data_IF_750169085875
#
_entry.id   IF_750169085875
#
_cell.length_a   1.000
_cell.length_b   1.000
_cell.length_c   1.000
_cell.angle_alpha   90.00
_cell.angle_beta   90.00
_cell.angle_gamma   90.00
#
_symmetry.space_group_name_H-M   'P 1'
#
loop_
_entity.id
_entity.type
_entity.pdbx_description
1 polymer ?
#
# COMPACT_ATOMS: atom_id res chain seq x y z
N UNK A 1 -26.25 -4.84 17.18
CA UNK A 1 -25.42 -3.44 16.61
C UNK A 1 -25.03 -4.27 14.97
N UNK A 2 -25.56 -2.83 14.36
CA UNK A 2 -25.16 -3.13 12.81
C UNK A 2 -23.85 -3.08 12.55
N UNK A 3 -22.95 -4.42 11.52
CA UNK A 3 -22.16 -5.08 11.65
C UNK A 3 -21.35 -3.65 10.88
N UNK A 4 -20.35 -2.99 11.59
CA UNK A 4 -19.60 -1.75 10.90
C UNK A 4 -18.41 -2.15 10.48
N UNK A 5 -18.36 -3.40 9.73
CA UNK A 5 -17.36 -3.85 9.21
C UNK A 5 -17.18 -3.22 7.13
N UNK A 6 -16.14 -3.24 7.07
CA UNK A 6 -16.15 -2.27 5.82
C UNK A 6 -14.88 -2.78 5.08
N UNK A 7 -15.05 -3.64 3.87
CA UNK A 7 -14.19 -3.98 3.08
C UNK A 7 -13.32 -2.90 1.88
N UNK A 8 -11.84 -2.90 2.63
CA UNK A 8 -11.09 -2.26 1.77
C UNK A 8 -10.16 -2.73 0.66
N UNK A 9 -9.77 -2.37 -0.66
CA UNK A 9 -8.97 -2.86 -1.34
C UNK A 9 -7.79 -1.91 -1.76
N UNK A 10 -6.83 -2.78 -0.82
CA UNK A 10 -5.26 -1.94 -1.06
C UNK A 10 -4.60 -1.64 -2.74
N UNK A 11 -4.05 -1.02 -2.75
CA UNK A 11 -3.56 -0.32 -4.09
C UNK A 11 -2.43 -1.34 -4.97
N UNK A 12 -3.02 -1.77 -6.30
CA UNK A 12 -2.58 -2.42 -7.34
C UNK A 12 -0.56 -2.98 -6.73
N UNK A 13 -0.31 -3.81 -6.83
CA UNK A 13 1.17 -3.98 -5.94
C UNK A 13 1.99 -4.64 -7.65
N UNK A 14 1.45 -4.74 -8.33
CA UNK A 14 2.05 -5.59 -9.77
C UNK A 14 2.07 -4.22 -10.89
N UNK A 15 3.14 -4.86 -11.73
CA UNK A 15 3.13 -4.12 -12.74
C UNK A 15 2.11 -4.38 -14.08
N UNK A 16 1.22 -3.67 -13.75
CA UNK A 16 -0.04 -3.61 -14.94
C UNK A 16 0.22 -2.32 -15.89
N UNK A 17 -0.65 -2.72 -17.46
CA UNK A 17 -0.69 -1.74 -18.11
C UNK A 17 -2.00 -0.56 -18.13
N UNK A 18 -1.50 0.48 -17.85
CA UNK A 18 -2.66 1.36 -18.03
C UNK A 18 -4.31 1.19 -18.55
N UNK A 19 -4.56 0.13 -19.49
CA UNK A 19 -5.97 -0.26 -19.70
C UNK A 19 -6.33 -0.80 -18.40
N UNK A 20 -5.56 -1.98 -18.55
CA UNK A 20 -5.96 -3.15 -16.89
C UNK A 20 -5.51 -2.36 -15.99
N UNK A 21 -5.31 -1.08 -15.27
CA UNK A 21 -5.59 -0.55 -14.24
C UNK A 21 -7.03 0.52 -14.64
N UNK A 22 -7.08 0.73 -15.33
CA UNK A 22 -8.52 1.43 -15.94
C UNK A 22 -9.58 0.52 -15.75
N UNK A 23 -9.58 -0.52 -16.42
CA UNK A 23 -10.54 -1.36 -16.39
C UNK A 23 -10.56 -2.29 -14.79
N UNK A 24 -9.70 -2.64 -14.43
CA UNK A 24 -9.64 -2.92 -13.33
C UNK A 24 -10.65 -2.48 -12.56
N UNK A 25 -10.07 -1.34 -12.33
CA UNK A 25 -10.81 0.01 -11.12
C UNK A 25 -12.28 -0.14 -11.80
N UNK A 26 -12.81 0.20 -12.96
CA UNK A 26 -14.01 0.22 -13.63
C UNK A 26 -14.84 -1.04 -12.64
N UNK A 27 -14.47 -1.96 -12.94
CA UNK A 27 -15.38 -3.07 -12.38
C UNK A 27 -15.58 -2.90 -11.07
N UNK A 28 -14.63 -2.17 -9.61
CA UNK A 28 -14.20 -2.23 -8.77
C UNK A 28 -15.53 -1.01 -8.40
N UNK A 29 -15.62 -0.22 -9.00
CA UNK A 29 -16.81 0.80 -8.96
C UNK A 29 -18.16 0.62 -8.62
N UNK A 30 -18.18 -0.99 -8.98
CA UNK A 30 -19.44 -1.46 -8.89
C UNK A 30 -19.76 -2.77 -7.85
N UNK A 31 -18.40 -3.37 -7.45
CA UNK A 31 -17.94 -3.76 -6.25
C UNK A 31 -18.86 -3.78 -5.43
N UNK A 32 -19.21 -4.36 -3.86
CA UNK A 32 -19.16 -4.00 -2.31
C UNK A 32 -17.90 -3.83 -1.51
N UNK A 33 -16.69 -3.44 -2.33
CA UNK A 33 -15.71 -2.39 -1.65
C UNK A 33 -15.83 -1.00 -1.22
N UNK A 34 -15.96 -1.00 0.02
CA UNK A 34 -16.13 0.41 0.68
C UNK A 34 -15.20 1.72 0.07
N UNK A 35 -13.80 1.04 0.49
CA UNK A 35 -12.78 1.76 0.50
C UNK A 35 -11.82 1.63 -0.14
N UNK A 36 -10.77 2.30 -1.13
CA UNK A 36 -10.36 1.92 -2.21
C UNK A 36 -9.00 2.53 -2.03
N UNK A 37 -7.99 1.88 -2.02
CA UNK A 37 -6.51 2.53 -1.95
C UNK A 37 -6.11 2.78 -3.42
N UNK A 38 -5.52 3.48 -4.46
CA UNK A 38 -5.18 4.24 -5.48
C UNK A 38 -3.67 4.99 -5.27
N UNK A 39 -2.86 4.59 -6.52
CA UNK A 39 -1.67 5.20 -6.68
C UNK A 39 -0.44 3.48 -6.43
N UNK A 40 1.09 3.92 -6.73
CA UNK A 40 2.29 3.32 -6.26
C UNK A 40 2.87 3.39 -5.42
N UNK A 41 2.99 1.91 -4.50
CA UNK A 41 3.75 1.94 -3.43
C UNK A 41 5.13 0.89 -3.44
N UNK A 42 5.15 0.62 -4.56
CA UNK A 42 6.28 -0.52 -4.59
C UNK A 42 7.47 0.04 -5.38
N UNK A 43 7.26 0.99 -6.62
CA UNK A 43 8.66 1.16 -7.38
C UNK A 43 7.96 2.67 -8.19
N UNK A 44 8.65 3.56 -7.84
CA UNK A 44 8.43 4.74 -8.58
C UNK A 44 8.46 4.79 -10.33
N UNK A 45 9.71 3.85 -10.73
CA UNK A 45 9.60 3.23 -12.36
C UNK A 45 8.68 2.78 -13.00
N UNK A 46 7.44 2.46 -12.32
CA UNK A 46 6.41 2.05 -13.02
C UNK A 46 5.35 2.82 -13.52
N UNK A 47 5.57 3.85 -14.40
CA UNK A 47 5.02 5.24 -14.88
C UNK A 47 4.32 5.04 -15.88
N UNK A 48 3.27 3.88 -15.76
CA UNK A 48 2.22 3.76 -16.52
C UNK A 48 0.72 5.12 -16.71
N UNK A 49 0.86 4.95 -15.01
CA UNK A 49 -0.11 6.27 -14.48
C UNK A 49 0.73 7.33 -14.07
N UNK A 50 0.22 8.37 -14.45
CA UNK A 50 0.62 9.91 -13.93
C UNK A 50 -0.32 10.29 -12.92
N UNK A 51 0.14 10.80 -11.55
CA UNK A 51 -0.71 11.08 -10.77
C UNK A 51 -1.95 11.96 -10.95
N UNK A 52 -2.06 12.60 -12.06
CA UNK A 52 -3.56 13.24 -13.07
C UNK A 52 -4.71 12.03 -12.91
N UNK A 53 -4.01 10.76 -13.70
CA UNK A 53 -5.08 9.71 -13.81
C UNK A 53 -5.15 9.13 -12.60
N UNK A 54 -4.32 9.12 -11.62
CA UNK A 54 -5.00 8.65 -10.32
C UNK A 54 -6.00 9.43 -9.77
N UNK A 55 -6.01 10.49 -9.75
CA UNK A 55 -7.28 11.94 -9.50
C UNK A 55 -8.51 11.71 -10.21
N UNK A 56 -7.92 11.44 -11.86
CA UNK A 56 -9.39 11.02 -12.47
C UNK A 56 -10.58 9.97 -12.09
N UNK A 57 -9.39 8.58 -11.99
CA UNK A 57 -9.99 7.24 -11.00
C UNK A 57 -10.46 7.57 -10.23
N UNK A 58 -9.88 8.20 -8.91
CA UNK A 58 -10.20 9.09 -7.48
C UNK A 58 -11.69 9.31 -7.45
N UNK A 59 -11.77 10.89 -8.39
CA UNK A 59 -13.21 11.35 -9.14
C UNK A 59 -14.54 10.31 -9.17
N UNK A 60 -13.48 9.44 -10.23
CA UNK A 60 -15.37 8.04 -10.57
C UNK A 60 -15.44 7.10 -9.83
N UNK A 61 -14.54 6.86 -8.82
CA UNK A 61 -14.58 6.25 -7.93
C UNK A 61 -15.53 6.54 -6.45
N UNK A 62 -15.39 7.80 -5.95
CA UNK A 62 -15.78 8.75 -5.20
C UNK A 62 -17.34 9.00 -5.61
N UNK A 63 -17.11 9.01 -7.11
CA UNK A 63 -18.90 9.68 -7.58
C UNK A 63 -19.48 8.04 -7.41
N UNK A 64 -18.81 7.05 -7.98
CA UNK A 64 -19.96 5.88 -7.63
C UNK A 64 -19.73 5.39 -6.26
N UNK A 65 -19.71 6.47 -4.93
CA UNK A 65 -20.14 5.92 -3.66
C UNK A 65 -18.46 5.32 -2.60
N UNK A 66 -17.64 4.97 -3.11
CA UNK A 66 -16.26 4.76 -2.63
C UNK A 66 -15.45 5.57 -2.44
N UNK A 67 -14.89 5.66 -1.12
CA UNK A 67 -14.38 6.49 -0.20
C UNK A 67 -12.83 5.99 -1.06
N UNK A 68 -12.06 7.05 -1.43
CA UNK A 68 -10.94 6.76 -1.94
C UNK A 68 -9.73 7.27 -0.88
N UNK A 69 -8.35 6.86 -1.10
CA UNK A 69 -7.42 7.35 -0.44
C UNK A 69 -6.66 6.88 -1.74
N UNK A 70 -5.50 8.16 -1.23
CA UNK A 70 -4.30 7.63 -2.09
C UNK A 70 -3.21 7.54 -1.52
N UNK A 71 -2.39 6.38 -2.39
CA UNK A 71 -1.30 6.10 -1.37
C UNK A 71 -0.18 6.34 -2.40
N UNK A 72 1.34 6.33 -0.95
CA UNK A 72 2.10 6.93 -1.60
C UNK A 72 2.90 5.97 -1.45
N UNK A 73 4.70 6.31 -2.04
CA UNK A 73 5.55 4.83 -2.15
C UNK A 73 6.16 4.90 -0.67
N UNK A 74 6.72 3.09 -0.75
CA UNK A 74 7.21 3.06 0.89
C UNK A 74 8.29 3.20 0.83
N UNK A 75 9.25 3.31 -0.11
CA UNK A 75 10.38 3.83 -0.53
C UNK A 75 11.01 4.73 -1.22
N UNK A 76 11.19 6.31 -0.75
CA UNK A 76 11.69 7.19 -1.30
C UNK A 76 13.23 7.40 -1.81
N UNK A 77 13.88 7.45 -2.92
CA UNK A 77 14.82 7.96 -3.48
C UNK A 77 15.38 8.81 -4.19
N UNK A 78 14.75 9.05 -5.02
CA UNK A 78 14.89 10.53 -5.77
C UNK A 78 14.10 11.61 -5.46
N UNK A 79 14.76 12.44 -5.74
CA UNK A 79 14.18 14.36 -5.93
C UNK A 79 12.54 13.98 -6.72
N UNK A 80 12.74 13.79 -8.01
CA UNK A 80 11.15 13.71 -8.49
C UNK A 80 10.06 12.85 -7.98
N UNK A 81 10.79 11.48 -6.89
CA UNK A 81 9.42 10.84 -6.21
C UNK A 81 9.01 12.00 -4.95
N UNK A 82 10.20 12.35 -4.52
CA UNK A 82 9.76 13.73 -3.44
C UNK A 82 8.54 14.95 -3.86
N UNK A 83 9.13 15.22 -5.16
CA UNK A 83 8.02 16.30 -5.82
C UNK A 83 6.73 15.33 -6.01
N UNK A 84 6.43 14.02 -6.39
CA UNK A 84 5.18 13.42 -6.57
C UNK A 84 4.62 13.36 -5.00
N UNK A 85 5.46 12.87 -4.31
CA UNK A 85 4.88 12.57 -2.81
C UNK A 85 4.46 14.37 -1.75
N UNK A 86 4.93 15.79 -1.90
CA UNK A 86 4.59 16.82 -1.76
C UNK A 86 3.10 16.95 -2.66
N UNK A 87 2.93 16.60 -3.95
CA UNK A 87 1.87 16.82 -4.64
C UNK A 87 1.01 15.97 -4.42
N UNK A 88 1.20 14.83 -3.61
CA UNK A 88 -0.17 13.71 -3.15
C UNK A 88 -0.50 14.41 -1.97
N UNK A 89 0.96 14.46 -1.37
CA UNK A 89 -0.01 15.23 -0.03
C UNK A 89 -0.73 16.73 0.29
N UNK A 90 -0.30 17.33 -0.62
CA UNK A 90 -0.64 18.86 -1.00
C UNK A 90 -2.19 18.66 -1.57
N UNK A 91 -2.94 17.70 -1.74
CA UNK A 91 -3.75 17.79 -2.27
C UNK A 91 -5.17 17.43 -1.12
N UNK A 92 -6.46 18.58 -1.45
CA UNK A 92 -7.01 18.77 -0.66
C UNK A 92 -8.64 17.74 -0.49
N UNK A 93 -8.34 16.88 -1.26
CA UNK A 93 -10.00 16.44 -1.59
C UNK A 93 -9.62 14.74 -1.45
N UNK A 94 -8.57 14.21 -0.87
CA UNK A 94 -8.52 12.70 -0.71
C UNK A 94 -7.87 12.78 0.59
N UNK A 95 -8.39 11.40 1.53
CA UNK A 95 -7.03 10.86 2.09
C UNK A 95 -5.63 10.62 1.80
N UNK A 96 -4.70 10.52 2.32
CA UNK A 96 -3.68 10.10 1.55
C UNK A 96 -3.05 9.19 2.66
N UNK A 97 -3.12 7.43 2.16
CA UNK A 97 -2.18 6.80 2.79
C UNK A 97 -0.39 7.38 2.59
N UNK A 98 0.16 7.21 4.07
CA UNK A 98 1.09 7.14 3.96
C UNK A 98 1.96 6.41 4.15
N UNK A 99 2.96 5.97 3.27
CA UNK A 99 3.91 4.85 3.84
C UNK A 99 5.04 4.80 3.78
N UNK A 100 5.27 6.12 4.40
CA UNK A 100 7.23 6.30 4.64
C UNK A 100 7.06 7.55 5.59
N UNK A 101 7.86 8.04 6.81
CA UNK A 101 7.92 8.82 7.79
C UNK A 101 7.61 9.97 6.77
N UNK A 102 8.32 10.51 5.67
CA UNK A 102 8.10 11.59 4.80
C UNK A 102 6.61 12.17 4.95
N UNK A 103 6.02 10.85 4.30
CA UNK A 103 4.48 11.32 4.06
C UNK A 103 3.69 11.65 5.43
N UNK A 104 4.54 10.82 6.18
CA UNK A 104 3.50 11.49 7.96
C UNK A 104 4.24 12.54 7.49
N UNK A 105 5.14 13.71 7.87
CA UNK A 105 5.97 14.58 8.20
C UNK A 105 4.89 15.51 7.16
N UNK A 106 4.78 15.38 5.67
CA UNK A 106 4.18 16.00 5.27
C UNK A 106 2.35 16.68 5.41
N UNK A 107 1.98 15.17 6.07
CA UNK A 107 0.74 15.63 6.46
C UNK A 107 0.43 15.65 7.98
N UNK A 108 1.32 16.26 8.98
CA UNK A 108 1.14 16.62 10.06
C UNK A 108 0.24 17.83 10.34
N UNK A 109 -0.47 17.20 11.14
CA UNK A 109 -1.80 18.25 11.67
C UNK A 109 -2.95 18.23 10.64
N UNK A 110 -3.22 17.34 9.70
CA UNK A 110 -3.70 16.89 8.66
C UNK A 110 -4.45 15.51 8.50
N UNK A 111 -5.91 14.86 8.47
CA UNK A 111 -5.71 13.73 8.69
C UNK A 111 -5.31 12.99 7.06
N UNK A 112 -5.09 11.37 8.24
CA UNK A 112 -4.16 10.63 7.27
C UNK A 112 -4.25 8.92 7.86
N UNK A 113 -3.79 8.32 6.37
CA UNK A 113 -3.80 6.70 6.88
C UNK A 113 -2.43 6.56 6.57
N UNK A 114 -2.31 5.53 8.06
CA UNK A 114 -0.57 5.21 7.88
C UNK A 114 -0.79 3.61 7.24
N UNK A 115 -0.20 3.34 6.15
CA UNK A 115 -0.04 1.98 5.70
C UNK A 115 1.19 1.22 6.20
N UNK A 116 0.88 -0.15 6.16
CA UNK A 116 1.52 -1.17 6.78
C UNK A 116 2.88 -1.07 6.74
N UNK A 117 3.58 -0.47 6.01
CA UNK A 117 5.10 0.09 6.09
C UNK A 117 5.52 1.03 7.00
N UNK A 118 4.55 1.29 7.68
CA UNK A 118 4.72 2.51 8.55
C UNK A 118 5.50 1.83 10.06
N UNK A 119 4.71 0.46 10.21
CA UNK A 119 5.40 -0.41 11.24
C UNK A 119 4.89 -0.01 12.66
N UNK A 120 3.92 0.44 13.13
CA UNK A 120 3.26 0.24 14.20
C UNK A 120 2.90 -0.48 15.05
N UNK A 121 3.93 -1.26 15.95
CA UNK A 121 3.71 -1.79 16.61
C UNK A 121 3.21 -2.43 18.20
N UNK A 122 2.98 -0.92 18.73
CA UNK A 122 2.82 -0.75 20.10
C UNK A 122 1.91 0.47 19.99
N UNK A 123 0.73 0.66 20.84
CA UNK A 123 -0.27 1.52 21.70
C UNK A 123 0.76 3.16 21.42
N UNK A 124 2.20 3.21 22.43
CA UNK A 124 2.86 4.47 22.32
C UNK A 124 2.89 5.34 20.96
N UNK A 125 3.36 4.13 20.26
CA UNK A 125 3.61 4.44 18.63
C UNK A 125 1.85 5.07 17.92
N UNK A 126 0.88 4.62 18.02
CA UNK A 126 0.08 4.62 17.60
C UNK A 126 -0.42 5.57 17.99
N UNK A 127 -0.46 6.10 19.35
CA UNK A 127 -0.95 7.59 20.35
C UNK A 127 0.02 8.67 19.24
N UNK A 128 1.33 8.27 19.05
CA UNK A 128 2.44 9.47 18.54
C UNK A 128 1.80 9.53 17.50
N UNK A 129 0.75 8.92 16.33
CA UNK A 129 0.88 9.18 15.50
C UNK A 129 -0.97 9.58 15.23
N UNK A 130 -1.67 9.73 16.13
CA UNK A 130 -2.91 10.30 16.59
C UNK A 130 -2.79 11.73 16.98
N UNK A 131 -2.20 11.91 17.18
CA UNK A 131 -1.44 13.47 17.87
C UNK A 131 -0.69 13.96 16.39
N UNK A 132 -0.23 13.62 15.79
CA UNK A 132 0.34 13.91 14.20
C UNK A 132 -1.06 13.84 13.50
N UNK A 133 -2.35 13.61 13.29
CA UNK A 133 -3.29 13.36 12.71
C UNK A 133 -3.94 12.31 11.95
N UNK A 134 -3.20 11.05 12.24
CA UNK A 134 -3.41 9.27 11.92
C UNK A 134 -5.49 9.41 12.41
N UNK A 135 -5.82 8.83 11.24
CA UNK A 135 -7.43 8.57 11.29
C UNK A 135 -7.28 7.27 11.17
N UNK A 136 -6.75 6.59 10.19
CA UNK A 136 -6.82 5.15 10.48
C UNK A 136 -5.51 4.60 9.74
N UNK A 137 -5.35 2.75 10.07
CA UNK A 137 -3.54 2.29 10.21
C UNK A 137 -4.21 0.66 10.06
N UNK A 138 -3.09 0.54 9.25
CA UNK A 138 -3.20 -1.02 9.03
C UNK A 138 -2.30 -2.15 10.35
N UNK A 139 -3.26 -2.86 10.87
CA UNK A 139 -2.05 -3.61 12.03
C UNK A 139 -1.39 -4.22 11.33
N UNK A 140 0.27 -4.30 11.88
CA UNK A 140 0.96 -4.98 11.40
C UNK A 140 0.98 -6.51 11.55
N UNK A 141 1.39 -7.31 10.40
CA UNK A 141 1.10 -8.63 9.98
C UNK A 141 1.42 -9.63 11.05
N UNK A 142 2.96 -9.24 11.29
CA UNK A 142 3.89 -9.94 12.05
C UNK A 142 3.37 -10.01 13.59
N UNK A 143 2.34 -9.22 13.88
CA UNK A 143 1.52 -9.28 15.54
C UNK A 143 0.68 -10.44 15.56
N UNK A 144 0.71 -10.78 16.61
CA UNK A 144 -0.32 -11.82 17.00
C UNK A 144 -1.52 -11.68 17.52
N UNK A 145 -2.78 -11.78 17.00
CA UNK A 145 -3.92 -11.69 17.50
C UNK A 145 -4.02 -11.29 18.73
N UNK A 146 -3.37 -11.77 19.92
CA UNK A 146 -3.50 -11.34 21.16
C UNK A 146 -3.04 -9.89 21.31
N UNK A 147 -2.20 -9.62 20.52
CA UNK A 147 -1.79 -8.10 20.66
C UNK A 147 -2.92 -7.17 19.70
N UNK A 148 -3.12 -7.68 18.41
CA UNK A 148 -4.63 -6.95 18.26
C UNK A 148 -5.70 -6.78 19.01
N UNK A 149 -5.97 -7.62 19.88
CA UNK A 149 -6.45 -7.22 21.04
C UNK A 149 -6.71 -6.18 22.41
N UNK A 150 -5.42 -6.39 22.69
CA UNK A 150 -4.89 -5.23 23.46
C UNK A 150 -4.37 -4.05 23.04
N UNK A 151 -4.13 -3.72 21.59
CA UNK A 151 -4.28 -2.72 21.01
C UNK A 151 -5.74 -2.01 20.09
N UNK A 152 -6.61 -2.88 20.22
CA UNK A 152 -7.80 -2.13 19.99
C UNK A 152 -9.09 -1.90 21.88
N UNK A 153 -8.04 -2.49 22.77
CA UNK A 153 -8.73 -1.97 23.84
C UNK A 153 -8.08 -0.71 24.40
N UNK A 154 -6.83 -0.60 23.55
CA UNK A 154 -6.41 0.86 24.04
C UNK A 154 -6.12 2.07 22.93
N UNK A 155 -6.56 1.83 21.61
CA UNK A 155 -7.45 2.20 20.64
C UNK A 155 -7.69 3.54 20.99
N UNK A 156 -7.13 5.07 20.51
CA UNK A 156 -7.40 6.31 20.64
C UNK A 156 -9.49 6.32 20.27
N UNK A 157 -10.51 6.78 20.46
CA UNK A 157 -11.27 6.76 19.92
C UNK A 157 -11.40 7.75 18.61
N UNK A 158 -12.26 6.99 17.84
CA UNK A 158 -12.63 7.40 16.21
C UNK A 158 -11.28 7.05 15.06
N UNK A 159 -10.41 6.40 15.98
CA UNK A 159 -9.27 5.93 14.98
C UNK A 159 -10.04 4.60 14.47
N UNK A 160 -9.70 4.30 13.41
CA UNK A 160 -10.32 2.94 12.57
C UNK A 160 -8.76 2.36 12.56
N UNK A 161 -9.07 0.79 12.22
CA UNK A 161 -8.37 -0.32 12.23
C UNK A 161 -8.26 -1.01 10.95
N UNK A 162 -7.64 -1.44 10.21
CA UNK A 162 -7.32 -2.14 8.93
C UNK A 162 -6.70 -3.00 9.25
N UNK A 163 -6.85 -4.69 8.95
CA UNK A 163 -6.15 -5.71 8.78
C UNK A 163 -6.32 -6.63 7.76
N UNK A 164 -5.06 -6.93 7.04
CA UNK A 164 -4.46 -7.54 6.15
C UNK A 164 -5.61 -9.10 6.18
N UNK A 165 -6.67 -9.27 5.02
CA UNK A 165 -7.47 -10.70 5.09
C UNK A 165 -7.20 -11.37 3.95
N UNK A 166 -7.10 -10.72 3.07
CA UNK A 166 -6.72 -11.67 1.48
C UNK A 166 -5.71 -11.15 0.94
N UNK A 167 -4.42 -11.90 0.24
CA UNK A 167 -3.47 -11.42 -0.48
C UNK A 167 -2.05 -11.75 -0.14
N UNK A 168 -1.21 -11.71 -0.54
CA UNK A 168 -0.02 -11.88 -0.53
C UNK A 168 0.64 -11.16 0.98
N UNK A 169 1.75 -11.59 1.60
CA UNK A 169 1.69 -10.66 3.11
C UNK A 169 3.31 -10.29 2.58
N UNK A 170 2.42 -8.64 2.75
CA UNK A 170 3.86 -7.54 2.64
C UNK A 170 5.26 -7.68 3.48
N UNK A 171 6.37 -8.59 3.09
CA UNK A 171 7.29 -8.54 4.02
C UNK A 171 8.50 -7.52 4.65
N UNK A 172 8.72 -6.77 3.45
CA UNK A 172 10.08 -6.27 3.31
C UNK A 172 10.41 -5.63 2.17
N UNK A 173 10.62 -4.44 1.79
CA UNK A 173 11.36 -3.44 0.74
C UNK A 173 12.74 -3.51 1.04
N UNK A 174 13.04 -3.32 -0.11
CA UNK A 174 14.82 -2.98 -0.67
C UNK A 174 15.12 -1.65 -1.12
N UNK A 175 16.03 -1.17 -0.79
CA UNK A 175 16.38 0.15 -1.97
C UNK A 175 17.26 -0.67 -3.50
N UNK A 176 17.14 -1.91 -3.28
CA UNK A 176 17.43 -2.66 -4.46
C UNK A 176 16.48 -3.32 -4.60
N UNK A 177 16.47 -3.27 -6.60
CA UNK A 177 15.80 -4.42 -7.06
C UNK A 177 16.29 -5.57 -7.08
N UNK A 178 15.23 -6.53 -6.35
CA UNK A 178 15.65 -8.10 -6.20
C UNK A 178 15.24 -8.58 -7.75
N UNK A 179 13.94 -8.11 -8.27
CA UNK A 179 13.65 -8.29 -9.87
C UNK A 179 14.77 -8.33 -10.95
N UNK A 180 15.10 -7.03 -10.94
CA UNK A 180 16.44 -6.47 -11.73
C UNK A 180 17.54 -7.23 -11.60
N UNK A 181 17.97 -7.74 -10.05
CA UNK A 181 19.25 -8.50 -9.27
C UNK A 181 19.14 -10.04 -10.00
N UNK A 182 17.86 -10.10 -10.10
CA UNK A 182 17.84 -12.02 -10.64
C UNK A 182 18.38 -11.84 -11.88
N UNK A 183 17.96 -11.03 -12.84
CA UNK A 183 18.81 -10.82 -13.89
C UNK A 183 19.99 -10.17 -14.35
N UNK A 184 20.51 -10.13 -12.88
CA UNK A 184 22.17 -9.37 -13.17
C UNK A 184 21.85 -7.74 -14.12
N UNK A 185 20.68 -6.92 -14.02
CA UNK A 185 20.80 -6.14 -14.31
C UNK A 185 21.01 -4.82 -12.87
N UNK A 186 21.24 -3.43 -13.05
CA UNK A 186 21.12 -2.75 -12.14
C UNK A 186 19.88 -1.98 -12.48
N UNK A 187 19.28 -1.29 -11.33
CA UNK A 187 17.84 -0.69 -11.05
C UNK A 187 17.82 0.30 -12.05
N UNK A 188 18.88 1.14 -12.27
CA UNK A 188 18.46 2.32 -13.34
C UNK A 188 18.06 1.84 -14.81
N UNK A 189 18.75 0.74 -14.85
CA UNK A 189 18.34 -0.05 -15.93
C UNK A 189 17.74 -1.54 -16.04
N UNK A 190 16.58 -1.57 -15.10
CA UNK A 190 16.26 -2.87 -14.87
C UNK A 190 15.22 -3.09 -16.06
N UNK A 191 15.12 -2.85 -17.07
CA UNK A 191 14.45 -3.12 -18.20
C UNK A 191 12.94 -3.71 -18.40
N UNK A 192 12.63 -2.96 -16.82
CA UNK A 192 11.11 -3.26 -16.29
C UNK A 192 10.81 -5.32 -16.26
N UNK A 193 11.84 -5.72 -16.10
CA UNK A 193 11.05 -7.13 -16.07
C UNK A 193 10.24 -8.06 -15.07
N UNK A 194 10.11 -6.91 -13.93
CA UNK A 194 8.60 -7.20 -13.40
C UNK A 194 7.43 -7.27 -14.70
N UNK A 195 7.66 -6.75 -15.49
CA UNK A 195 6.48 -7.47 -16.59
C UNK A 195 6.57 -8.63 -16.94
N UNK A 196 7.48 -9.41 -17.09
CA UNK A 196 7.88 -10.82 -17.10
C UNK A 196 6.95 -11.73 -16.00
N UNK A 197 6.81 -11.27 -14.58
CA UNK A 197 6.37 -11.61 -14.01
C UNK A 197 4.96 -11.19 -13.01
N UNK A 198 3.95 -11.42 -13.61
CA UNK A 198 2.86 -10.66 -13.09
C UNK A 198 2.54 -11.26 -12.00
N UNK A 199 2.87 -12.36 -11.22
CA UNK A 199 2.51 -12.94 -9.80
C UNK A 199 3.79 -12.79 -9.26
N UNK A 200 4.97 -12.16 -9.31
CA UNK A 200 6.19 -11.87 -8.42
C UNK A 200 7.10 -13.03 -8.87
N UNK A 201 8.30 -12.93 -8.96
CA UNK A 201 9.74 -14.20 -9.46
C UNK A 201 9.19 -14.84 -8.08
N UNK A 202 8.71 -15.86 -8.50
CA UNK A 202 9.13 -16.82 -7.05
C UNK A 202 10.18 -17.70 -6.42
N UNK A 203 10.62 -17.65 -5.23
CA UNK A 203 11.49 -18.35 -4.85
C UNK A 203 11.04 -19.54 -3.51
N UNK A 204 12.03 -20.47 -3.90
CA UNK A 204 11.55 -22.21 -3.18
C UNK A 204 12.81 -22.05 -2.31
N UNK A 205 12.73 -22.80 -1.44
CA UNK A 205 13.59 -23.42 -0.43
C UNK A 205 14.11 -24.63 -0.87
N UNK A 206 15.43 -25.22 -0.60
CA UNK A 206 16.00 -26.31 -0.72
C UNK A 206 15.32 -27.67 -0.98
N UNK A 207 14.37 -27.64 -0.29
CA UNK A 207 13.07 -28.41 -0.17
C UNK A 207 12.46 -28.26 -1.25
N UNK A 208 12.30 -27.15 -2.10
CA UNK A 208 11.49 -26.63 -3.49
C UNK A 208 10.07 -26.53 -2.54
N UNK A 209 9.94 -26.32 -1.36
CA UNK A 209 8.91 -25.38 -0.85
C UNK A 209 8.64 -24.03 -1.17
N UNK A 210 8.08 -23.67 -2.27
CA UNK A 210 7.53 -21.96 -2.25
C UNK A 210 7.48 -21.01 -0.92
N UNK A 211 8.17 -20.28 -1.05
CA UNK A 211 8.67 -19.42 0.43
C UNK A 211 8.30 -18.26 -0.01
N UNK A 212 8.83 -17.38 -1.28
CA UNK A 212 8.89 -16.05 -1.02
C UNK A 212 8.54 -15.77 -2.31
N UNK A 213 8.08 -14.64 -2.91
CA UNK A 213 7.61 -14.23 -4.40
C UNK A 213 8.34 -12.49 -4.21
N UNK A 214 9.36 -12.13 -5.34
CA UNK A 214 9.66 -11.29 -5.51
C UNK A 214 8.87 -10.12 -6.61
N UNK A 215 8.84 -8.96 -5.90
CA UNK A 215 8.19 -8.20 -6.85
C UNK A 215 8.96 -6.62 -6.84
N UNK A 216 9.93 -6.63 -7.94
CA UNK A 216 10.57 -5.36 -7.66
C UNK A 216 11.57 -5.23 -6.64
N UNK A 217 11.38 -4.31 -5.68
CA UNK A 217 12.35 -3.88 -4.89
C UNK A 217 11.13 -4.45 -3.36
N UNK A 218 10.12 -5.74 -3.38
CA UNK A 218 9.61 -5.84 -2.62
C UNK A 218 9.73 -7.18 -2.29
N UNK A 219 9.34 -8.05 -1.19
CA UNK A 219 9.00 -9.11 -1.09
C UNK A 219 8.11 -9.54 -0.08
N UNK A 220 7.33 -10.73 -0.64
CA UNK A 220 5.96 -10.87 -0.55
C UNK A 220 6.36 -12.62 -0.10
N UNK A 221 5.00 -12.99 1.00
CA UNK A 221 5.09 -14.23 0.58
C UNK A 221 4.83 -15.11 -0.54
N UNK A 222 5.02 -16.02 -0.64
CA UNK A 222 4.84 -16.47 -2.09
C UNK A 222 3.32 -17.58 -2.26
N UNK A 223 2.69 -17.61 -0.85
CA UNK A 223 1.28 -18.62 -0.66
C UNK A 223 0.40 -16.77 -0.50
N UNK A 224 -0.79 -17.24 -0.81
CA UNK A 224 -1.84 -15.98 -0.78
C UNK A 224 -2.36 -16.30 0.72
N UNK A 225 -2.53 -15.49 1.63
CA UNK A 225 -3.30 -15.57 2.92
C UNK A 225 -4.79 -15.59 2.65
N UNK A 226 -5.44 -15.92 3.05
CA UNK A 226 -6.91 -16.05 3.01
C UNK A 226 -7.32 -16.03 4.56
N UNK A 227 -8.29 -15.42 5.20
CA UNK A 227 -8.52 -15.33 6.95
C UNK A 227 -9.91 -15.81 6.85
#
# INVERSE_FOLDING_TARGET
MRNNLRLSLGPILYYWSRDDVFEFYQRIADSPVDIVYLGETVCSKRMLMRTDDWFDLAERLTAAGKEVVLSTLALLEAESELKRLRRICANDRYLVEANDMGAVQLLRGRPFVAGHSVNIYNERTLRLLVDEGLKRWVFPLELAVGTLADMQSARPAGIETEVLVYGRLPLAYSARCFTARAHNLPKDDCQYRCLDYPDGLTLSAQDDTRFLALNGIQTQSAQTCNL
#
